data_IF_368937872673
#
_entry.id   IF_368937872673
#
_cell.length_a   1.000
_cell.length_b   1.000
_cell.length_c   1.000
_cell.angle_alpha   90.00
_cell.angle_beta   90.00
_cell.angle_gamma   90.00
#
_symmetry.space_group_name_H-M   'P 1'
#
loop_
_entity.id
_entity.type
_entity.pdbx_description
1 polymer ?
#
# COMPACT_ATOMS: atom_id res chain seq x y z
N UNK A 1 3.02 -12.49 1.35
CA UNK A 1 2.50 -11.44 1.76
C UNK A 1 2.22 -10.34 0.09
N UNK A 2 1.18 -9.50 0.86
CA UNK A 2 1.65 -8.19 -1.02
C UNK A 2 1.50 -6.92 -0.21
N UNK A 3 2.47 -6.13 -0.87
CA UNK A 3 2.57 -4.92 0.16
C UNK A 3 1.92 -3.49 -1.51
N UNK A 4 1.16 -2.50 -1.04
CA UNK A 4 0.84 -1.37 -2.11
C UNK A 4 0.54 -0.31 -1.06
N UNK A 5 0.63 0.92 -2.33
CA UNK A 5 0.22 2.39 -1.92
C UNK A 5 -0.94 2.77 -2.82
N UNK A 6 -1.54 3.80 -2.50
CA UNK A 6 -2.78 3.90 -3.13
C UNK A 6 -2.47 5.50 -3.32
N UNK A 7 -3.32 6.63 -3.73
CA UNK A 7 -3.36 8.14 -3.94
C UNK A 7 -4.95 8.54 -5.15
N UNK A 8 -4.96 9.95 -4.85
CA UNK A 8 -5.81 10.10 -5.69
C UNK A 8 -5.15 10.30 -7.12
N UNK A 9 -4.00 10.32 -7.20
CA UNK A 9 -3.12 10.66 -8.75
C UNK A 9 -2.56 9.12 -9.39
N UNK A 10 -2.86 7.89 -8.58
CA UNK A 10 -2.70 6.59 -8.60
C UNK A 10 -2.04 5.81 -8.14
N UNK A 11 -1.90 4.82 -7.91
CA UNK A 11 -1.20 3.59 -7.29
C UNK A 11 0.59 3.31 -7.28
N UNK A 12 0.68 2.54 -6.51
CA UNK A 12 1.87 2.36 -6.35
C UNK A 12 2.52 0.75 -7.57
N UNK A 13 3.24 0.06 -7.64
CA UNK A 13 3.34 -1.14 -8.26
C UNK A 13 3.09 -2.20 -6.70
N UNK A 14 2.72 -3.08 -6.92
CA UNK A 14 2.41 -4.12 -5.87
C UNK A 14 3.31 -5.62 -5.87
N UNK A 15 3.95 -5.15 -4.52
CA UNK A 15 5.15 -5.53 -4.14
C UNK A 15 4.90 -6.89 -3.74
N UNK A 16 5.70 -8.08 -3.73
CA UNK A 16 5.50 -9.17 -3.30
C UNK A 16 6.39 -9.12 -1.90
N UNK A 17 5.98 -9.33 -0.73
CA UNK A 17 6.59 -9.26 0.54
C UNK A 17 6.53 -10.75 1.58
N UNK A 18 7.61 -11.06 2.06
CA UNK A 18 7.33 -12.32 2.76
C UNK A 18 6.77 -11.87 4.33
N UNK A 19 6.12 -13.05 4.55
CA UNK A 19 5.41 -13.25 5.71
C UNK A 19 5.71 -12.28 7.35
N UNK A 20 7.17 -12.56 7.54
CA UNK A 20 7.96 -11.76 8.61
C UNK A 20 8.63 -10.29 8.58
N UNK A 21 8.08 -9.20 7.55
CA UNK A 21 8.77 -8.52 7.35
C UNK A 21 8.96 -7.76 8.46
N UNK A 22 10.88 -7.35 9.20
CA UNK A 22 11.00 -6.69 10.53
C UNK A 22 10.60 -5.18 10.00
N UNK A 23 11.20 -4.21 10.20
CA UNK A 23 11.78 -2.91 10.15
C UNK A 23 12.68 -2.73 9.28
N UNK A 24 13.90 -3.32 9.50
CA UNK A 24 14.97 -2.98 8.50
C UNK A 24 14.62 -3.88 6.70
N UNK A 25 13.80 -5.02 7.38
CA UNK A 25 13.17 -5.68 5.49
C UNK A 25 12.28 -4.13 4.98
N UNK A 26 11.28 -3.79 5.54
CA UNK A 26 10.39 -2.65 5.37
C UNK A 26 10.96 -1.54 5.10
N UNK A 27 12.03 -1.16 5.40
CA UNK A 27 12.77 -0.17 4.86
C UNK A 27 13.52 -0.33 3.41
N UNK A 28 14.48 -1.73 3.46
CA UNK A 28 14.69 -2.04 2.28
C UNK A 28 13.99 -2.47 1.27
N UNK A 29 13.02 -3.31 1.53
CA UNK A 29 11.95 -4.14 0.33
C UNK A 29 10.68 -2.96 0.16
N UNK A 30 11.23 -1.96 0.73
CA UNK A 30 9.46 -1.49 0.93
C UNK A 30 9.77 0.33 0.44
N UNK A 31 10.09 0.45 1.87
CA UNK A 31 9.97 2.34 1.88
C UNK A 31 11.10 2.62 0.37
N UNK A 32 12.48 2.09 0.62
CA UNK A 32 12.84 2.73 -0.38
C UNK A 32 13.05 2.44 -2.02
N UNK A 33 12.74 1.29 -2.25
CA UNK A 33 12.69 1.19 -4.01
C UNK A 33 11.14 1.41 -4.10
N UNK A 34 9.97 1.40 -3.56
CA UNK A 34 8.33 1.69 -3.89
C UNK A 34 8.39 2.87 -2.96
N UNK A 35 8.18 2.99 -1.91
CA UNK A 35 7.50 4.27 -1.24
C UNK A 35 7.98 5.77 -1.84
N UNK A 36 9.46 5.84 -1.71
CA UNK A 36 10.40 7.08 -2.11
C UNK A 36 9.79 7.61 -3.70
N UNK A 37 9.97 6.42 -4.44
CA UNK A 37 9.86 6.93 -6.33
C UNK A 37 8.14 7.45 -6.27
N UNK A 38 7.18 5.83 -5.24
CA UNK A 38 5.93 6.76 -5.46
C UNK A 38 5.87 8.50 -5.01
N UNK A 39 6.50 8.45 -4.10
CA UNK A 39 5.94 10.21 -3.26
C UNK A 39 6.60 11.05 -4.15
N UNK A 40 7.59 11.15 -4.69
CA UNK A 40 8.81 12.04 -5.65
C UNK A 40 7.76 12.60 -6.67
N UNK A 41 6.73 11.39 -6.94
CA UNK A 41 5.71 11.70 -8.29
C UNK A 41 4.39 12.68 -7.49
N UNK A 42 4.11 13.13 -6.31
CA UNK A 42 3.32 13.58 -5.74
C UNK A 42 4.40 14.41 -4.74
N UNK A 43 4.16 15.89 -5.31
CA UNK A 43 4.77 16.67 -4.60
C UNK A 43 3.76 17.31 -2.90
N UNK A 44 4.17 17.29 -2.19
CA UNK A 44 3.63 17.01 -0.85
C UNK A 44 2.35 16.40 -0.41
N UNK A 45 2.93 15.09 -0.64
CA UNK A 45 1.96 14.15 -0.65
C UNK A 45 2.24 13.63 1.21
N UNK A 46 1.64 13.34 2.04
CA UNK A 46 1.66 12.80 3.34
C UNK A 46 1.38 11.12 3.27
N UNK A 47 2.32 10.51 3.56
CA UNK A 47 2.63 9.25 3.50
C UNK A 47 1.77 8.45 5.05
N UNK A 48 0.88 7.91 4.76
CA UNK A 48 0.28 7.19 5.79
C UNK A 48 0.70 5.65 5.85
N UNK A 49 0.48 5.19 7.12
CA UNK A 49 0.69 3.85 7.36
C UNK A 49 0.20 3.67 8.79
N UNK A 50 -0.20 1.79 8.73
CA UNK A 50 -0.94 1.54 10.17
C UNK A 50 0.29 1.08 11.00
N UNK A 51 0.21 1.53 12.40
CA UNK A 51 0.68 1.03 13.76
C UNK A 51 1.37 -0.17 14.09
N UNK A 52 1.40 -0.69 12.46
CA UNK A 52 2.42 -2.82 12.62
C UNK A 52 3.63 -1.79 13.73
N UNK A 53 4.37 -2.73 14.03
CA UNK A 53 5.67 -2.93 15.20
C UNK A 53 6.62 -2.39 14.03
N UNK A 54 6.88 -2.82 13.00
CA UNK A 54 7.89 -2.77 11.79
C UNK A 54 7.78 -1.29 11.59
N UNK A 55 6.32 -0.63 10.75
CA UNK A 55 6.53 0.50 10.45
C UNK A 55 6.39 1.71 12.05
N UNK A 56 6.74 1.19 13.22
CA UNK A 56 6.50 2.65 14.05
C UNK A 56 8.01 2.89 14.72
N UNK A 57 8.70 1.52 14.26
CA UNK A 57 10.19 0.95 14.47
C UNK A 57 11.12 2.67 14.44
N UNK A 58 11.54 2.96 15.52
CA UNK A 58 12.81 3.95 15.52
C UNK A 58 13.37 4.21 13.63
N UNK A 59 13.74 2.39 13.54
CA UNK A 59 14.59 2.85 12.22
C UNK A 59 14.10 3.25 11.19
N UNK A 60 12.43 3.00 11.47
CA UNK A 60 11.85 3.50 10.08
C UNK A 60 11.46 5.26 10.32
N UNK A 61 11.42 5.73 11.97
CA UNK A 61 11.05 6.83 11.72
C UNK A 61 11.96 7.57 11.41
N UNK A 62 13.64 6.92 11.65
CA UNK A 62 14.33 7.89 11.27
C UNK A 62 15.14 7.70 9.56
N UNK A 63 14.53 7.00 8.96
CA UNK A 63 14.41 6.79 7.56
C UNK A 63 13.67 7.20 6.80
N UNK A 64 12.52 7.52 7.13
CA UNK A 64 11.61 8.49 6.73
C UNK A 64 11.66 9.95 6.99
N UNK A 65 12.10 10.28 8.27
CA UNK A 65 12.95 11.51 8.28
C UNK A 65 13.88 12.05 7.57
N UNK A 66 15.30 11.26 7.50
CA UNK A 66 16.12 11.04 6.35
C UNK A 66 15.78 11.72 5.09
N UNK A 67 14.75 10.94 4.49
CA UNK A 67 13.80 11.05 3.00
C UNK A 67 13.39 11.94 3.19
N UNK A 68 12.92 13.27 4.46
CA UNK A 68 12.04 14.67 4.16
C UNK A 68 10.53 13.61 3.98
N UNK A 69 9.70 12.34 4.28
CA UNK A 69 8.58 11.90 3.97
C UNK A 69 7.49 12.61 5.24
N UNK A 70 6.76 13.34 5.19
CA UNK A 70 5.98 13.41 5.86
C UNK A 70 4.58 12.45 6.63
N UNK A 71 5.05 11.98 7.62
CA UNK A 71 4.06 10.97 8.39
C UNK A 71 2.90 11.55 8.73
N UNK A 72 1.81 10.61 8.07
CA UNK A 72 0.45 11.11 8.91
C UNK A 72 0.60 10.26 10.41
N UNK A 73 0.36 11.38 11.76
CA UNK A 73 0.20 10.39 12.50
C UNK A 73 -1.22 9.95 12.97
N UNK A 74 -1.36 8.84 12.64
CA UNK A 74 -2.94 7.74 11.99
C UNK A 74 -3.14 7.19 13.71
N UNK A 75 -3.81 7.19 14.01
CA UNK A 75 -4.59 6.70 15.15
C UNK A 75 -4.32 5.16 15.22
N UNK A 76 -4.23 4.25 16.22
CA UNK A 76 -4.38 2.96 16.79
C UNK A 76 -6.00 2.31 16.10
N UNK A 77 -6.61 3.17 16.26
CA UNK A 77 -8.13 2.85 16.51
C UNK A 77 -9.25 2.59 15.89
N UNK A 78 -8.71 3.03 14.73
CA UNK A 78 -9.22 3.43 13.38
C UNK A 78 -8.95 2.47 11.81
N UNK A 79 -8.69 1.01 11.97
CA UNK A 79 -8.60 0.07 10.90
C UNK A 79 -9.49 0.22 9.58
N UNK A 80 -10.97 0.51 9.85
CA UNK A 80 -11.59 0.50 9.17
C UNK A 80 -12.17 1.61 7.90
N UNK A 81 -11.01 2.67 8.90
CA UNK A 81 -11.18 4.30 7.89
C UNK A 81 -10.31 4.56 6.73
N UNK A 82 -9.23 3.02 6.72
CA UNK A 82 -8.18 3.68 5.19
C UNK A 82 -9.01 2.89 4.24
N UNK A 83 -8.55 4.22 3.32
CA UNK A 83 -9.34 4.03 1.70
C UNK A 83 -8.48 2.19 1.01
N UNK A 84 -7.39 2.01 0.96
CA UNK A 84 -6.76 0.99 0.98
C UNK A 84 -7.91 -0.12 1.41
N UNK A 85 -8.32 -0.48 2.03
CA UNK A 85 -9.00 -1.47 2.29
C UNK A 85 -10.44 -1.78 1.45
N UNK A 86 -11.25 -0.50 1.01
CA UNK A 86 -12.03 -0.96 -0.65
C UNK A 86 -11.46 -0.74 -1.35
N UNK A 87 -10.48 -0.89 -1.61
CA UNK A 87 -9.49 -1.19 -2.90
C UNK A 87 -8.84 -2.39 -2.85
N UNK A 88 -8.71 -3.54 -1.80
CA UNK A 88 -8.71 -4.85 -1.38
C UNK A 88 -9.98 -5.34 -1.46
N UNK A 89 -10.71 -4.66 -0.84
CA UNK A 89 -12.06 -5.48 -1.23
C UNK A 89 -12.19 -5.70 -2.42
N UNK A 90 -12.41 -4.22 -3.53
CA UNK A 90 -12.47 -4.52 -4.73
C UNK A 90 -11.77 -5.82 -5.65
N UNK A 91 -10.68 -5.92 -4.92
CA UNK A 91 -9.22 -6.92 -5.66
C UNK A 91 -10.09 -8.18 -5.28
N UNK A 92 -10.72 -8.63 -3.89
CA UNK A 92 -10.78 -9.45 -3.41
C UNK A 92 -12.17 -10.44 -4.28
N UNK A 93 -13.21 -9.10 -4.55
CA UNK A 93 -14.47 -9.32 -5.17
C UNK A 93 -14.28 -10.01 -6.40
N UNK A 94 -12.89 -9.13 -7.46
CA UNK A 94 -12.55 -9.41 -8.94
C UNK A 94 -12.31 -10.99 -8.93
N UNK A 95 -10.77 -11.02 -7.86
CA UNK A 95 -10.05 -12.35 -7.57
C UNK A 95 -11.28 -13.67 -7.39
N UNK A 96 -12.65 -13.08 -7.03
CA UNK A 96 -13.52 -14.26 -6.33
C UNK A 96 -14.61 -14.74 -7.35
N UNK A 97 -14.59 -13.68 -8.72
CA UNK A 97 -14.93 -13.59 -9.78
C UNK A 97 -14.59 -14.06 -10.80
N UNK A 98 -13.07 -14.80 -10.87
CA UNK A 98 -12.30 -15.16 -11.79
C UNK A 98 -12.40 -15.99 -12.15
N UNK A 99 -12.85 -16.60 -14.13
CA UNK A 99 -12.90 -18.00 -13.70
C UNK A 99 -12.02 -18.79 -13.42
N UNK A 100 -10.76 -18.13 -13.45
CA UNK A 100 -9.55 -19.20 -13.42
C UNK A 100 -9.09 -20.20 -12.44
N UNK A 101 -9.26 -21.39 -11.98
CA UNK A 101 -8.70 -22.06 -10.59
C UNK A 101 -7.84 -22.05 -11.10
N UNK A 102 -7.10 -20.76 -9.50
CA UNK A 102 -5.41 -20.86 -9.64
C UNK A 102 -5.21 -21.76 -8.79
N UNK A 103 -4.50 -22.63 -9.27
CA UNK A 103 -3.55 -23.96 -8.62
C UNK A 103 -2.11 -23.60 -7.89
N UNK A 104 -1.90 -22.57 -8.08
CA UNK A 104 -0.90 -22.22 -6.72
C UNK A 104 -0.78 -20.32 -6.13
N UNK A 105 -0.03 -20.24 -5.18
CA UNK A 105 0.49 -18.48 -4.66
C UNK A 105 0.68 -18.29 -5.97
N UNK A 106 1.62 -18.39 -6.41
CA UNK A 106 2.26 -17.54 -7.67
C UNK A 106 0.99 -17.10 -8.74
N UNK A 107 0.29 -18.04 -8.86
CA UNK A 107 -0.77 -17.70 -9.85
C UNK A 107 -1.74 -16.65 -9.10
N UNK A 108 -2.07 -16.92 -7.83
CA UNK A 108 -3.30 -16.05 -6.80
C UNK A 108 -2.27 -14.48 -6.82
N UNK A 109 -0.74 -14.24 -6.88
CA UNK A 109 -0.28 -13.38 -7.29
C UNK A 109 -0.17 -12.64 -8.43
N UNK A 110 -0.09 -13.34 -9.57
CA UNK A 110 0.01 -12.88 -11.13
C UNK A 110 -1.52 -12.13 -10.80
N UNK A 111 -2.89 -13.12 -10.45
CA UNK A 111 -4.09 -12.45 -11.02
C UNK A 111 -4.48 -11.37 -10.16
N UNK A 112 -3.80 -11.17 -8.84
CA UNK A 112 -3.51 -9.63 -8.08
C UNK A 112 -3.20 -8.90 -8.62
N UNK A 113 -2.09 -8.97 -9.48
CA UNK A 113 -1.60 -7.91 -9.89
C UNK A 113 -1.74 -7.33 -11.24
N UNK A 114 -2.47 -8.26 -12.08
CA UNK A 114 -3.29 -8.18 -12.93
C UNK A 114 -4.61 -7.34 -12.71
N UNK A 115 -5.18 -7.52 -12.23
CA UNK A 115 -6.43 -7.19 -11.41
C UNK A 115 -5.90 -5.65 -10.91
N UNK A 116 -5.01 -5.63 -10.04
CA UNK A 116 -4.40 -4.10 -9.40
C UNK A 116 -4.32 -3.24 -10.58
N UNK A 117 -3.37 -3.84 -11.60
CA UNK A 117 -3.01 -3.00 -12.88
C UNK A 117 -4.18 -3.05 -13.75
N UNK A 118 -4.96 -3.16 -13.78
CA UNK A 118 -6.55 -2.95 -14.38
C UNK A 118 -7.36 -1.98 -13.49
N UNK A 119 -7.05 -1.37 -12.19
CA UNK A 119 -7.71 -0.53 -12.01
C UNK A 119 -7.76 0.19 -12.52
N UNK A 120 -8.86 1.59 -12.49
CA UNK A 120 -8.70 2.66 -13.10
C UNK A 120 -7.89 4.15 -12.13
N UNK A 121 -7.15 4.79 -12.74
CA UNK A 121 -6.16 5.83 -11.64
C UNK A 121 -7.56 6.61 -11.29
N UNK A 122 -7.22 7.13 -10.13
CA UNK A 122 -8.48 7.05 -8.85
C UNK A 122 -9.29 8.25 -9.34
N UNK A 123 -10.28 8.24 -10.43
CA UNK A 123 -10.93 9.92 -10.48
C UNK A 123 -12.47 8.69 -10.41
N UNK A 124 -12.61 7.95 -9.69
CA UNK A 124 -13.65 7.47 -9.66
C UNK A 124 -14.01 6.75 -8.27
N UNK A 125 -13.91 7.49 -7.08
CA UNK A 125 -14.28 7.53 -5.57
C UNK A 125 -15.04 8.64 -5.70
N UNK A 126 -16.19 8.64 -5.50
CA UNK A 126 -17.20 9.63 -5.25
C UNK A 126 -17.17 9.75 -3.92
N UNK A 127 -17.03 11.12 -3.75
CA UNK A 127 -16.82 12.40 -2.69
C UNK A 127 -15.53 12.44 -1.64
N UNK A 128 -14.80 13.59 -2.44
CA UNK A 128 -14.14 14.51 -1.41
C UNK A 128 -13.07 13.80 -0.25
N UNK A 129 -11.80 13.99 -1.38
CA UNK A 129 -10.89 13.91 0.27
C UNK A 129 -9.36 14.48 -0.03
N UNK A 130 -8.82 15.66 -0.04
CA UNK A 130 -8.16 15.98 -0.33
C UNK A 130 -6.59 15.51 -0.43
N UNK A 131 -6.15 14.65 0.88
CA UNK A 131 -5.18 14.19 1.42
C UNK A 131 -5.34 12.53 1.70
N UNK A 132 -4.15 11.79 1.73
CA UNK A 132 -4.59 10.37 2.53
C UNK A 132 -3.60 9.18 1.50
N UNK A 133 -2.58 8.49 1.89
CA UNK A 133 -2.18 7.37 1.48
C UNK A 133 -1.62 6.57 2.35
N UNK A 134 -2.40 5.14 2.42
CA UNK A 134 -1.83 3.99 3.44
C UNK A 134 -1.08 3.07 2.23
N UNK A 135 -0.03 2.01 2.95
CA UNK A 135 0.04 1.05 2.82
C UNK A 135 -0.23 -0.20 3.78
N UNK A 136 -0.83 -1.74 3.00
CA UNK A 136 -1.05 -2.57 4.03
C UNK A 136 0.03 -3.64 3.41
N UNK A 137 0.64 -4.65 4.04
CA UNK A 137 0.69 -5.76 3.54
C UNK A 137 0.14 -6.58 4.16
N UNK A 138 -0.33 -7.54 3.34
CA UNK A 138 -1.14 -8.55 4.18
C UNK A 138 -0.73 -10.08 3.27
#
# INVERSE_FOLDING_TARGET
MVWCAISYHGRSNLLRTESNLNSNRYVREVLQPEVILFLQGIPGAIFQQNNARPHVAKTVRDFCSAQHMQLHSWSAYSPDMSPIEHVWDLVGRRLARDPRPAASKDEVLLLKQAIWNSLPHCTHFGTTFPHFRHSKSF
#
